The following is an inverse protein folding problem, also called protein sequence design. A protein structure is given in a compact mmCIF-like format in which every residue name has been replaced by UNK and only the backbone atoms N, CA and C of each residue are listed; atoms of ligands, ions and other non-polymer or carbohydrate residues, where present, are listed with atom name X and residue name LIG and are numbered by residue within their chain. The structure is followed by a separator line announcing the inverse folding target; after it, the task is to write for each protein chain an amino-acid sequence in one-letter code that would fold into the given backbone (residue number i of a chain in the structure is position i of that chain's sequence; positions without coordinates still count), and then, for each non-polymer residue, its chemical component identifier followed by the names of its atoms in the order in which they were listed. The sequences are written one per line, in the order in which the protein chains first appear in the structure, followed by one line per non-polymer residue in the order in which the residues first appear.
data_IF_518238683950
#
_entry.id   IF_518238683950
#
_cell.length_a   1.000
_cell.length_b   1.000
_cell.length_c   1.000
_cell.angle_alpha   90.00
_cell.angle_beta   90.00
_cell.angle_gamma   90.00
#
_symmetry.space_group_name_H-M   'P 1'
#
loop_
_entity.id
_entity.type
_entity.pdbx_description
1 polymer ?
#
# COMPACT_ATOMS: atom_id res chain seq x y z
N UNK A 1 -44.59 54.59 -11.47
CA UNK A 1 -43.55 54.93 -12.07
C UNK A 1 -42.92 54.30 -12.49
N UNK A 2 -42.17 53.64 -13.99
CA UNK A 2 -42.13 52.65 -14.53
C UNK A 2 -40.50 53.18 -14.62
N UNK A 3 -39.74 52.36 -14.66
CA UNK A 3 -38.07 52.33 -14.81
C UNK A 3 -38.20 50.76 -15.52
N UNK A 4 -38.07 50.77 -16.79
CA UNK A 4 -36.82 49.72 -17.99
C UNK A 4 -36.12 49.94 -17.92
N UNK A 5 -34.87 49.38 -17.72
CA UNK A 5 -33.75 49.26 -17.56
C UNK A 5 -33.51 48.48 -18.83
N UNK A 6 -33.00 48.76 -19.71
CA UNK A 6 -32.30 47.66 -20.83
C UNK A 6 -31.11 47.27 -20.62
N UNK A 7 -30.72 46.09 -20.36
CA UNK A 7 -29.64 45.97 -20.36
C UNK A 7 -28.76 45.06 -21.69
N UNK A 8 -28.32 45.63 -22.17
CA UNK A 8 -27.51 44.98 -23.75
C UNK A 8 -26.84 43.85 -23.31
N UNK A 9 -27.27 42.86 -24.14
CA UNK A 9 -26.48 41.12 -24.16
C UNK A 9 -25.18 41.99 -25.04
N UNK A 10 -24.23 42.16 -24.83
CA UNK A 10 -22.88 41.72 -25.32
C UNK A 10 -22.31 40.12 -25.29
N UNK A 11 -22.60 39.31 -26.55
CA UNK A 11 -21.86 38.36 -27.04
C UNK A 11 -20.51 38.70 -27.16
N UNK A 12 -19.75 38.50 -26.06
CA UNK A 12 -18.25 38.25 -26.10
C UNK A 12 -18.06 36.64 -26.85
N UNK A 13 -17.29 37.20 -27.82
CA UNK A 13 -16.73 35.24 -28.66
C UNK A 13 -15.37 35.16 -28.03
N UNK A 14 -15.53 34.17 -26.82
CA UNK A 14 -14.46 33.88 -26.21
C UNK A 14 -13.68 32.81 -27.58
N UNK A 15 -12.78 33.08 -27.97
CA UNK A 15 -11.75 32.19 -28.80
C UNK A 15 -10.95 31.24 -28.04
N UNK A 16 -11.32 30.29 -27.78
CA UNK A 16 -10.81 29.24 -27.23
C UNK A 16 -9.25 28.29 -27.94
N UNK A 17 -8.72 29.10 -27.24
CA UNK A 17 -7.00 28.51 -27.87
C UNK A 17 -6.75 27.32 -27.25
N UNK A 18 -6.87 26.10 -27.92
CA UNK A 18 -6.41 24.87 -27.60
C UNK A 18 -5.11 24.63 -27.49
N UNK A 19 -4.75 25.18 -25.59
CA UNK A 19 -3.14 25.00 -25.19
C UNK A 19 -3.10 23.72 -25.75
N UNK A 20 -2.00 23.24 -26.54
CA UNK A 20 -1.46 21.77 -26.79
C UNK A 20 -0.91 21.09 -25.27
N UNK A 21 -1.62 20.09 -24.56
CA UNK A 21 -1.65 19.27 -23.75
C UNK A 21 0.01 19.33 -23.79
N UNK A 22 1.08 19.32 -23.50
CA UNK A 22 2.17 18.80 -23.05
C UNK A 22 1.86 17.77 -22.10
N UNK A 23 2.19 16.43 -22.54
CA UNK A 23 2.31 14.98 -22.08
C UNK A 23 3.19 15.41 -21.52
N UNK A 24 3.29 15.36 -19.97
CA UNK A 24 4.59 15.10 -19.20
C UNK A 24 4.75 14.15 -19.41
N UNK A 25 6.44 13.68 -19.39
CA UNK A 25 6.65 12.50 -19.93
C UNK A 25 6.28 11.62 -18.46
N UNK A 26 5.58 10.52 -18.33
CA UNK A 26 5.84 9.97 -17.17
C UNK A 26 6.40 9.12 -16.14
N UNK A 27 6.99 9.84 -15.33
CA UNK A 27 8.05 9.72 -14.06
C UNK A 27 7.67 8.40 -13.87
N UNK A 28 7.83 7.42 -14.50
CA UNK A 28 8.09 5.82 -13.88
C UNK A 28 9.17 5.29 -13.46
N UNK A 29 10.10 5.99 -13.34
CA UNK A 29 11.41 5.33 -12.69
C UNK A 29 11.29 5.38 -10.95
N UNK A 30 10.11 5.86 -10.28
CA UNK A 30 9.92 6.17 -8.82
C UNK A 30 9.50 4.95 -8.10
N UNK A 31 8.94 3.79 -8.97
CA UNK A 31 7.86 3.04 -8.39
C UNK A 31 8.79 1.75 -8.26
N UNK A 32 8.68 1.01 -6.67
CA UNK A 32 9.79 -0.01 -6.68
C UNK A 32 8.66 -1.03 -6.14
N UNK A 33 8.44 -2.06 -6.38
CA UNK A 33 8.07 -3.84 -6.31
C UNK A 33 9.13 -4.91 -5.76
N UNK A 34 7.65 -5.94 -4.43
CA UNK A 34 8.40 -6.99 -4.17
C UNK A 34 7.59 -7.92 -3.23
N UNK A 35 7.59 -8.99 -4.56
CA UNK A 35 6.56 -10.09 -4.36
C UNK A 35 6.77 -10.70 -2.90
N UNK A 36 5.77 -10.63 -2.04
CA UNK A 36 5.91 -11.28 -1.08
C UNK A 36 5.81 -13.27 -0.84
N UNK A 37 6.58 -13.69 -0.35
CA UNK A 37 6.73 -15.47 -0.62
C UNK A 37 6.77 -15.89 0.96
N UNK A 38 6.64 -15.19 2.51
CA UNK A 38 6.62 -16.03 3.60
C UNK A 38 5.67 -14.79 4.21
N UNK A 39 4.72 -15.54 4.68
CA UNK A 39 3.22 -14.75 5.43
C UNK A 39 3.07 -15.79 6.76
N UNK A 40 3.50 -14.56 8.04
CA UNK A 40 2.88 -14.38 9.62
C UNK A 40 1.53 -13.62 9.47
N UNK A 41 0.79 -13.95 9.33
CA UNK A 41 -0.57 -12.93 9.66
C UNK A 41 -0.95 -13.69 10.71
N UNK A 42 -1.18 -12.34 11.19
CA UNK A 42 -2.32 -12.01 12.68
C UNK A 42 -3.81 -12.78 12.18
N UNK A 43 -3.95 -14.01 13.38
CA UNK A 43 -5.08 -14.79 13.23
C UNK A 43 -6.18 -14.02 13.24
N UNK A 44 -6.38 -12.82 13.95
CA UNK A 44 -8.11 -11.98 14.07
C UNK A 44 -7.81 -11.44 12.02
N UNK A 45 -7.18 -10.97 11.04
CA UNK A 45 -7.45 -11.49 10.03
C UNK A 45 -8.05 -12.38 9.19
N UNK A 46 -7.76 -14.16 9.62
CA UNK A 46 -7.57 -14.97 9.34
C UNK A 46 -8.79 -16.00 10.09
N UNK A 47 -10.08 -15.17 10.18
CA UNK A 47 -11.01 -16.25 11.04
C UNK A 47 -11.07 -17.58 9.70
N UNK A 48 -11.59 -18.54 9.97
CA UNK A 48 -11.74 -19.59 9.32
C UNK A 48 -10.87 -20.55 8.48
N UNK A 49 -9.81 -20.34 8.48
CA UNK A 49 -8.64 -21.50 7.78
C UNK A 49 -8.84 -23.16 8.03
N UNK A 50 -10.35 -23.75 8.11
CA UNK A 50 -10.12 -25.41 8.25
C UNK A 50 -9.32 -25.90 6.61
N UNK A 51 -8.84 -25.02 5.65
CA UNK A 51 -8.58 -25.80 4.97
C UNK A 51 -6.66 -25.28 4.53
N UNK A 52 -5.97 -25.46 3.82
CA UNK A 52 -4.81 -25.63 3.52
C UNK A 52 -5.21 -23.78 2.37
N UNK A 53 -4.63 -22.84 3.10
CA UNK A 53 -4.86 -21.44 2.01
C UNK A 53 -3.29 -20.85 1.89
N UNK A 54 -3.31 -20.72 -0.08
CA UNK A 54 -1.88 -20.15 -0.06
C UNK A 54 -2.21 -18.08 -0.41
N UNK A 55 -1.49 -18.00 0.43
CA UNK A 55 -1.55 -16.21 0.03
C UNK A 55 -0.40 -15.92 -1.02
N UNK A 56 -0.73 -14.88 -1.40
CA UNK A 56 0.28 -13.75 -2.31
C UNK A 56 -0.15 -12.48 -1.86
N UNK A 57 1.22 -11.68 -2.24
CA UNK A 57 0.97 -10.59 -1.14
C UNK A 57 2.05 -9.60 -2.49
N UNK A 58 1.94 -8.54 -2.65
CA UNK A 58 2.96 -7.85 -3.16
C UNK A 58 2.87 -6.58 -2.32
N UNK A 59 4.03 -5.97 -2.36
CA UNK A 59 4.50 -4.54 -1.27
C UNK A 59 5.27 -3.50 -2.36
N UNK A 60 4.15 -2.66 -2.90
CA UNK A 60 4.58 -1.20 -3.76
C UNK A 60 5.01 0.31 -3.15
N UNK A 61 6.35 0.43 -3.35
CA UNK A 61 6.63 1.60 -2.74
C UNK A 61 6.50 2.80 -4.16
N UNK A 62 6.16 3.53 -3.78
CA UNK A 62 5.86 4.62 -4.72
C UNK A 62 6.35 5.90 -4.18
N UNK A 63 7.47 6.20 -4.51
CA UNK A 63 8.19 7.80 -3.91
C UNK A 63 7.60 8.83 -4.46
N UNK A 64 7.60 8.84 -5.54
CA UNK A 64 6.86 10.38 -5.98
C UNK A 64 5.97 10.67 -5.17
N UNK A 65 4.61 9.98 -5.14
CA UNK A 65 3.02 9.86 -4.37
C UNK A 65 3.70 9.99 -3.30
N UNK A 66 5.21 9.18 -2.45
CA UNK A 66 5.11 9.22 -1.21
C UNK A 66 4.22 8.31 -0.54
N UNK A 67 3.65 6.84 -1.20
CA UNK A 67 2.97 6.10 -0.60
C UNK A 67 3.87 4.56 -0.73
N UNK A 68 3.21 3.68 0.40
CA UNK A 68 3.37 2.41 0.11
C UNK A 68 2.03 1.74 0.57
N UNK A 69 1.75 0.86 -0.73
CA UNK A 69 0.93 -0.32 -0.79
C UNK A 69 1.13 -1.42 -0.60
N UNK A 70 0.42 -1.76 0.19
CA UNK A 70 0.51 -3.28 0.69
C UNK A 70 -0.68 -4.07 0.19
N UNK A 71 -1.01 -5.12 -0.45
CA UNK A 71 -1.58 -6.01 -1.20
C UNK A 71 -1.51 -7.71 -0.53
N UNK A 72 -2.15 -7.99 -0.07
CA UNK A 72 -2.75 -9.72 0.19
C UNK A 72 -3.73 -9.99 0.10
N UNK A 73 -3.46 -10.96 -1.02
CA UNK A 73 -4.62 -11.93 -1.10
C UNK A 73 -4.80 -13.52 -1.21
N UNK A 74 -5.90 -13.80 -0.95
CA UNK A 74 -5.84 -15.44 -0.52
C UNK A 74 -6.36 -16.05 -2.15
N UNK A 75 -5.85 -16.94 -1.89
CA UNK A 75 -5.97 -17.99 -3.37
C UNK A 75 -6.60 -19.25 -2.68
N UNK A 76 -7.78 -20.18 -3.10
CA UNK A 76 -8.09 -21.62 -2.95
C UNK A 76 -7.01 -22.16 -3.05
N UNK A 77 -6.46 -23.28 -2.21
CA UNK A 77 -5.79 -24.37 -2.50
C UNK A 77 -6.72 -25.01 -3.91
N UNK A 78 -6.15 -25.45 -4.88
CA UNK A 78 -6.92 -26.62 -5.92
C UNK A 78 -5.80 -27.44 -5.97
N UNK A 79 -6.85 -28.54 -5.56
CA UNK A 79 -6.14 -30.06 -6.10
C UNK A 79 -5.98 -30.24 -7.40
N UNK A 80 -5.11 -30.52 -7.86
CA UNK A 80 -4.75 -30.98 -9.35
C UNK A 80 -6.31 -31.90 -9.83
N UNK A 81 -6.24 -31.32 -11.24
CA UNK A 81 -7.46 -31.84 -11.95
C UNK A 81 -8.69 -31.47 -11.19
N UNK A 82 -8.90 -30.60 -10.59
CA UNK A 82 -10.17 -29.86 -10.06
C UNK A 82 -10.30 -28.45 -10.65
N UNK A 83 -11.17 -28.48 -11.00
CA UNK A 83 -12.07 -26.92 -11.70
C UNK A 83 -12.12 -25.77 -10.37
N UNK A 84 -10.84 -25.18 -9.92
CA UNK A 84 -11.31 -24.22 -8.54
C UNK A 84 -12.05 -22.48 -9.42
N UNK A 85 -12.56 -21.81 -8.68
CA UNK A 85 -12.87 -20.97 -9.20
C UNK A 85 -11.47 -19.95 -8.85
N UNK A 86 -11.56 -18.96 -9.88
CA UNK A 86 -10.10 -18.51 -9.96
C UNK A 86 -10.54 -16.71 -9.67
N UNK A 87 -11.58 -16.80 -8.19
CA UNK A 87 -11.39 -15.64 -7.39
C UNK A 87 -10.35 -15.56 -6.54
N UNK A 88 -9.82 -14.43 -6.57
CA UNK A 88 -8.95 -13.90 -5.54
C UNK A 88 -9.49 -12.99 -4.50
N UNK A 89 -9.41 -13.55 -3.22
CA UNK A 89 -9.99 -12.72 -2.48
C UNK A 89 -8.83 -11.75 -1.56
N UNK A 90 -9.22 -10.60 -1.65
CA UNK A 90 -8.13 -9.88 -1.23
C UNK A 90 -8.46 -9.71 0.46
N UNK A 91 -7.35 -9.83 0.60
CA UNK A 91 -7.66 -10.11 2.68
C UNK A 91 -7.48 -8.63 3.06
N UNK A 92 -6.30 -8.15 2.45
CA UNK A 92 -5.54 -7.08 2.82
C UNK A 92 -5.37 -6.15 2.02
N UNK A 93 -5.87 -4.39 1.74
CA UNK A 93 -5.46 -3.59 0.81
C UNK A 93 -5.02 -2.38 1.53
N UNK A 94 -3.95 -1.94 1.92
CA UNK A 94 -3.87 -0.50 2.48
C UNK A 94 -2.49 0.06 1.52
N UNK A 95 -2.64 1.24 1.66
CA UNK A 95 -2.40 2.27 1.23
C UNK A 95 -1.85 3.73 2.32
N UNK A 96 -0.42 3.32 2.83
CA UNK A 96 -0.27 4.36 3.50
C UNK A 96 0.91 5.51 2.97
N UNK A 97 0.69 6.92 3.87
CA UNK A 97 2.22 8.06 3.36
C UNK A 97 3.01 7.31 4.02
N UNK A 98 4.27 7.65 3.33
CA UNK A 98 5.50 7.38 4.19
C UNK A 98 5.96 8.44 4.42
N UNK A 99 6.08 8.22 5.77
CA UNK A 99 6.66 8.93 6.85
C UNK A 99 8.16 9.38 6.97
N UNK A 100 8.84 8.26 7.27
CA UNK A 100 10.42 8.29 6.58
C UNK A 100 11.19 7.67 5.68
N UNK A 101 12.10 7.93 5.53
CA UNK A 101 13.39 6.51 4.79
C UNK A 101 14.51 7.12 5.42
N UNK A 102 14.83 5.89 6.15
CA UNK A 102 16.28 6.08 7.05
C UNK A 102 17.29 4.74 6.43
N UNK A 103 18.24 4.68 6.68
CA UNK A 103 19.21 3.62 6.59
C UNK A 103 19.91 3.40 8.24
N UNK A 104 19.78 1.87 7.66
CA UNK A 104 20.61 1.52 9.18
C UNK A 104 22.35 1.46 9.45
N UNK A 105 22.53 0.69 10.33
CA UNK A 105 24.40 0.67 10.47
C UNK A 105 24.96 -0.11 9.72
N UNK A 106 23.93 -0.69 8.88
CA UNK A 106 24.13 -1.84 7.90
C UNK A 106 24.08 -2.15 6.82
N UNK A 107 23.44 -0.09 6.38
CA UNK A 107 23.01 -0.08 4.76
C UNK A 107 21.88 -0.50 4.30
N UNK A 108 21.32 -1.48 5.78
CA UNK A 108 19.69 -1.44 4.85
C UNK A 108 18.53 -0.53 5.10
N UNK A 109 18.01 -0.36 3.98
CA UNK A 109 17.20 0.61 3.91
C UNK A 109 16.02 0.68 4.75
N UNK A 110 15.52 1.39 5.43
CA UNK A 110 14.21 1.13 6.32
C UNK A 110 13.20 2.15 5.76
N UNK A 111 11.69 1.81 5.43
CA UNK A 111 10.69 2.93 5.09
C UNK A 111 9.55 2.17 5.85
N UNK A 112 9.45 3.34 6.68
CA UNK A 112 8.33 3.65 7.95
C UNK A 112 6.83 4.17 6.57
N UNK A 113 5.83 4.03 6.30
CA UNK A 113 4.91 4.25 6.05
C UNK A 113 3.44 4.11 7.41
N UNK A 114 2.88 5.03 7.74
CA UNK A 114 2.40 5.26 8.71
C UNK A 114 0.69 6.41 8.64
N UNK A 115 -0.47 5.79 9.20
CA UNK A 115 -1.63 7.00 9.04
C UNK A 115 -1.91 6.33 10.66
N UNK A 116 -2.47 7.78 11.53
CA UNK A 116 -3.08 7.58 12.55
C UNK A 116 -4.81 8.34 12.52
N UNK A 117 -5.76 6.96 12.38
CA UNK A 117 -7.09 7.31 12.38
C UNK A 117 -7.84 7.68 13.34
N UNK A 118 -7.19 7.37 14.78
CA UNK A 118 -7.55 7.45 16.04
C UNK A 118 -8.52 8.26 16.40
N UNK A 119 -8.24 9.76 15.55
CA UNK A 119 -8.93 11.15 16.33
C UNK A 119 -10.57 10.69 15.97
N UNK A 120 -10.60 9.46 14.83
CA UNK A 120 -11.68 9.51 14.23
C UNK A 120 -12.80 7.90 14.75
N UNK A 121 -12.58 7.47 15.56
CA UNK A 121 -12.50 6.42 15.70
C UNK A 121 -11.96 5.10 14.63
N UNK A 122 -11.01 5.29 14.16
CA UNK A 122 -9.86 4.60 13.37
C UNK A 122 -8.76 3.82 13.79
N UNK A 123 -8.23 3.26 13.47
CA UNK A 123 -7.29 2.59 13.51
C UNK A 123 -5.78 3.72 13.41
N UNK A 124 -4.76 3.27 14.14
CA UNK A 124 -3.37 3.44 13.76
C UNK A 124 -2.79 2.28 12.97
N UNK A 125 -2.32 2.80 11.82
CA UNK A 125 -1.96 1.25 10.87
C UNK A 125 -0.08 1.69 10.35
N UNK A 126 0.46 0.97 10.30
CA UNK A 126 2.23 0.95 9.93
C UNK A 126 2.05 0.05 9.19
N UNK A 127 3.10 0.49 8.34
CA UNK A 127 4.03 -0.53 7.64
C UNK A 127 5.41 -0.19 7.62
N UNK A 128 6.50 -0.89 7.92
CA UNK A 128 7.60 -0.64 8.13
C UNK A 128 8.45 -1.86 7.33
N UNK A 129 9.01 -1.26 6.25
CA UNK A 129 9.90 -2.23 5.02
C UNK A 129 11.10 -1.91 5.59
N UNK A 130 12.19 -2.86 5.26
CA UNK A 130 13.73 -3.30 5.30
C UNK A 130 13.70 -4.06 4.03
N UNK A 131 14.51 -3.38 3.60
CA UNK A 131 15.03 -3.78 1.88
C UNK A 131 16.57 -3.81 2.37
N UNK A 132 17.06 -4.92 2.24
CA UNK A 132 18.25 -5.42 2.59
C UNK A 132 19.39 -5.99 1.33
N UNK A 133 18.61 -5.06 0.45
CA UNK A 133 19.29 -5.51 -1.22
C UNK A 133 20.92 -4.78 -1.31
N UNK A 134 21.09 -3.62 -0.03
CA UNK A 134 22.47 -2.97 -0.02
C UNK A 134 22.74 -3.53 1.08
N UNK A 135 22.96 -4.36 1.79
CA UNK A 135 23.12 -4.49 3.47
C UNK A 135 24.65 -4.77 2.95
N UNK A 136 25.15 -4.07 4.12
CA UNK A 136 27.07 -4.75 3.95
C UNK A 136 27.20 -5.65 5.40
N UNK A 137 26.52 -5.62 6.51
CA UNK A 137 26.59 -6.53 7.21
C UNK A 137 26.96 -8.00 6.67
N UNK A 138 27.13 -9.14 7.67
CA UNK A 138 27.30 -10.34 7.02
C UNK A 138 26.09 -11.09 7.53
N UNK A 139 24.72 -11.26 7.32
CA UNK A 139 23.37 -11.33 7.24
C UNK A 139 23.21 -12.73 6.35
N UNK A 140 23.36 -13.76 6.65
CA UNK A 140 22.71 -14.85 5.52
C UNK A 140 20.97 -14.69 5.81
N UNK A 141 20.48 -14.19 4.98
CA UNK A 141 19.20 -13.67 4.54
C UNK A 141 19.11 -14.45 2.91
N UNK A 142 17.38 -15.45 3.71
CA UNK A 142 16.70 -15.80 2.92
C UNK A 142 16.31 -15.20 2.10
N UNK A 143 15.60 -13.91 1.80
CA UNK A 143 14.99 -12.84 1.47
C UNK A 143 15.49 -11.46 1.31
N UNK A 144 15.47 -10.94 0.70
CA UNK A 144 16.04 -9.57 0.38
C UNK A 144 14.86 -8.44 1.12
N UNK A 145 13.74 -8.38 0.99
CA UNK A 145 12.68 -7.59 1.60
C UNK A 145 12.39 -8.35 3.07
N UNK A 146 12.03 -7.37 3.98
CA UNK A 146 11.12 -7.44 5.01
C UNK A 146 9.91 -6.70 5.09
N UNK A 147 9.00 -7.28 5.82
CA UNK A 147 7.72 -5.76 5.34
C UNK A 147 6.84 -6.62 6.84
N UNK A 148 7.00 -5.76 7.97
CA UNK A 148 6.20 -5.73 9.08
C UNK A 148 5.00 -4.54 8.94
N UNK A 149 3.76 -5.44 9.07
CA UNK A 149 2.22 -4.44 9.14
C UNK A 149 1.73 -4.18 10.37
N UNK A 150 1.66 -3.56 11.21
CA UNK A 150 0.64 -3.53 12.68
C UNK A 150 -0.18 -2.27 12.27
N UNK A 151 -1.13 -2.76 13.30
CA UNK A 151 -3.04 -1.90 13.33
C UNK A 151 -3.05 -1.95 14.45
N UNK A 152 -3.80 -1.00 15.29
CA UNK A 152 -3.64 -0.42 16.34
C UNK A 152 -5.01 0.00 16.91
N UNK A 153 -6.36 -0.10 17.46
CA UNK A 153 -7.31 0.50 18.24
C UNK A 153 -7.42 0.40 19.22
N UNK A 154 -8.13 1.38 19.98
CA UNK A 154 -9.10 1.50 21.23
C UNK A 154 -10.29 0.37 21.04
N UNK A 155 -10.32 -0.47 21.87
CA UNK A 155 -11.60 -1.23 21.70
C UNK A 155 -12.70 -0.40 22.65
N UNK A 156 -14.14 -0.28 22.41
CA UNK A 156 -15.07 0.15 23.15
C UNK A 156 -15.32 -0.74 24.42
N UNK A 157 -15.25 -2.41 23.82
CA UNK A 157 -16.02 -3.22 24.68
C UNK A 157 -15.25 -3.18 25.97
N UNK A 158 -13.80 -3.60 25.49
CA UNK A 158 -12.24 -3.94 26.67
C UNK A 158 -12.10 -2.74 27.17
N UNK A 159 -12.29 -1.37 26.94
CA UNK A 159 -11.39 -0.54 26.88
C UNK A 159 -9.64 -0.60 26.78
N UNK A 160 -9.67 -1.32 26.17
CA UNK A 160 -7.91 -1.27 26.21
C UNK A 160 -7.17 -1.09 24.48
N UNK A 161 -6.07 -1.14 24.20
CA UNK A 161 -5.71 -1.11 22.52
C UNK A 161 -5.47 -2.84 22.11
N UNK A 162 -5.97 -2.86 21.04
CA UNK A 162 -6.00 -4.17 20.59
C UNK A 162 -5.34 -3.61 19.50
N UNK A 163 -4.16 -4.84 19.59
CA UNK A 163 -2.84 -4.29 18.48
C UNK A 163 -3.06 -6.07 17.78
N UNK A 164 -2.72 -5.53 16.33
CA UNK A 164 -2.50 -6.78 15.24
C UNK A 164 -0.66 -6.18 14.80
N UNK A 165 -0.52 -7.45 14.05
CA UNK A 165 0.57 -7.39 14.04
C UNK A 165 0.88 -8.76 12.69
N UNK A 166 1.33 -8.48 11.61
CA UNK A 166 1.71 -9.39 10.33
C UNK A 166 3.18 -9.08 10.06
N UNK A 167 3.99 -10.05 9.36
CA UNK A 167 5.30 -10.43 8.99
C UNK A 167 5.16 -11.02 7.92
N UNK A 168 5.85 -10.39 7.17
CA UNK A 168 6.09 -10.86 5.39
C UNK A 168 7.75 -10.96 4.99
N UNK A 169 8.21 -12.03 4.38
CA UNK A 169 8.83 -11.74 3.69
C UNK A 169 9.10 -11.83 1.74
N UNK A 170 10.12 -10.86 1.61
CA UNK A 170 9.65 -11.47 -0.19
C UNK A 170 10.94 -10.99 -0.92
N UNK A 171 11.06 -11.22 -1.95
CA UNK A 171 11.81 -10.72 -3.25
C UNK A 171 12.71 -9.42 -2.47
N UNK A 172 13.79 -9.21 -3.47
CA UNK A 172 14.48 -7.86 -4.13
C UNK A 172 13.48 -7.05 -4.56
N UNK A 173 12.95 -5.64 -3.97
CA UNK A 173 12.66 -4.71 -4.32
C UNK A 173 12.93 -4.09 -5.73
N UNK A 174 11.86 -4.32 -6.93
CA UNK A 174 12.02 -4.21 -8.06
C UNK A 174 11.81 -2.64 -8.55
N UNK A 175 12.77 -1.84 -10.00
CA UNK A 175 12.08 -0.09 -10.37
C UNK A 175 11.04 -1.28 -10.89
N UNK A 176 9.62 -0.72 -10.52
CA UNK A 176 8.98 -0.94 -12.58
C UNK A 176 9.49 0.37 -13.28
N UNK A 177 9.51 -0.59 -14.65
CA UNK A 177 9.65 0.55 -15.55
C UNK A 177 8.82 1.04 -16.46
#
# INVERSE_FOLDING_TARGET
MKNSILFSVLLLATSFSAMPASAAPASSQNRQMSVLREFQLDPSLVKDLSTPVHFTGVVTVDRTEKRVTLSVNQAPSCPAGAMCPQYLVQILDVELPIVSIMTDGCHNRIIVAREDRRPVDGALQSIMITDHSTSTCDIYLKYATDVQYTSSFVSRSNGGEAKSLSHFQGDLLKVLH
#
